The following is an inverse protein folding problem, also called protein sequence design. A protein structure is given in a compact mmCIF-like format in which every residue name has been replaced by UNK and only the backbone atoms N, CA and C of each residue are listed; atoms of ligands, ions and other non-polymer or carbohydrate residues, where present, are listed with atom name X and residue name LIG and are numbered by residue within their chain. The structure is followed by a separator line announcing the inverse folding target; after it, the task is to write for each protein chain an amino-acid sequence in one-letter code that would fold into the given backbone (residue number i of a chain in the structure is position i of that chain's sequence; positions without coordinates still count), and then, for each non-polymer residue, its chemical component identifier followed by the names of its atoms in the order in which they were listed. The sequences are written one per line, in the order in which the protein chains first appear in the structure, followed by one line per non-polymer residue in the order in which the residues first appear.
data_IF_324512616908
#
_entry.id   IF_324512616908
#
_cell.length_a   1.000
_cell.length_b   1.000
_cell.length_c   1.000
_cell.angle_alpha   90.00
_cell.angle_beta   90.00
_cell.angle_gamma   90.00
#
_symmetry.space_group_name_H-M   'P 1'
#
loop_
_entity.id
_entity.type
_entity.pdbx_description
1 polymer ?
#
# COMPACT_ATOMS: atom_id res chain seq x y z
N UNK A 1 -1.49 -22.44 14.70
CA UNK A 1 -1.20 -21.47 14.53
C UNK A 1 -0.23 -20.65 15.10
N UNK A 2 -0.01 -20.86 16.35
CA UNK A 2 0.99 -20.67 17.15
C UNK A 2 2.14 -20.93 17.21
N UNK A 3 2.45 -22.33 16.32
CA UNK A 3 3.90 -22.97 15.96
C UNK A 3 4.05 -22.08 14.74
N UNK A 4 3.43 -21.67 13.62
CA UNK A 4 3.57 -21.11 12.65
C UNK A 4 4.68 -19.12 12.85
N UNK A 5 3.76 -18.95 14.19
CA UNK A 5 4.62 -17.43 14.73
C UNK A 5 6.16 -17.64 14.93
N UNK A 6 6.57 -16.67 14.66
CA UNK A 6 7.87 -16.57 14.94
C UNK A 6 8.83 -15.37 15.31
N UNK A 7 9.62 -15.13 15.80
CA UNK A 7 10.65 -14.00 16.30
C UNK A 7 10.99 -13.13 15.14
N UNK A 8 10.81 -13.79 14.30
CA UNK A 8 11.23 -12.41 12.67
C UNK A 8 10.08 -11.59 12.56
N UNK A 9 9.01 -12.22 12.87
CA UNK A 9 7.66 -11.20 12.59
C UNK A 9 8.20 -10.04 13.19
N UNK A 10 8.42 -10.40 15.06
CA UNK A 10 8.18 -9.48 15.63
C UNK A 10 9.80 -8.48 15.25
N UNK A 11 10.62 -8.64 14.70
CA UNK A 11 11.75 -8.03 14.56
C UNK A 11 11.80 -7.67 13.03
N UNK A 12 10.98 -7.82 12.47
CA UNK A 12 11.11 -7.49 11.17
C UNK A 12 10.15 -5.79 11.12
N UNK A 13 9.07 -6.06 12.08
CA UNK A 13 7.66 -4.84 12.64
C UNK A 13 9.20 -3.27 13.08
N UNK A 14 10.07 -3.96 14.20
CA UNK A 14 10.65 -3.76 14.69
C UNK A 14 11.39 -2.86 13.85
N UNK A 15 12.66 -3.55 13.25
CA UNK A 15 13.46 -3.14 12.15
C UNK A 15 12.64 -2.26 11.11
N UNK A 16 11.26 -2.33 10.45
CA UNK A 16 10.65 -1.56 10.09
C UNK A 16 10.65 -0.12 10.32
N UNK A 17 9.88 0.08 11.55
CA UNK A 17 9.24 0.82 12.84
C UNK A 17 10.90 1.48 12.81
N UNK A 18 12.04 0.84 13.00
CA UNK A 18 13.57 1.40 13.49
C UNK A 18 14.11 2.46 12.00
N UNK A 19 13.88 1.94 10.50
CA UNK A 19 14.38 2.65 9.11
C UNK A 19 13.36 3.53 9.44
N UNK A 20 11.85 3.72 9.36
CA UNK A 20 11.14 5.01 9.03
C UNK A 20 11.76 5.59 10.44
N UNK A 21 11.98 5.51 11.81
CA UNK A 21 12.36 6.38 12.88
C UNK A 21 13.65 6.88 12.23
N UNK A 22 14.36 6.57 11.85
CA UNK A 22 15.74 7.03 11.58
C UNK A 22 16.08 7.36 10.15
N UNK A 23 15.36 7.51 9.23
CA UNK A 23 15.08 8.32 7.80
C UNK A 23 14.31 9.38 7.91
N UNK A 24 13.30 9.43 9.06
CA UNK A 24 12.71 10.85 8.77
C UNK A 24 13.19 11.76 9.25
N UNK A 25 13.76 12.19 10.15
CA UNK A 25 14.30 13.43 10.80
C UNK A 25 15.22 13.60 9.53
N UNK A 26 15.98 13.16 8.73
CA UNK A 26 16.87 13.60 7.19
C UNK A 26 16.41 13.84 6.00
N UNK A 27 15.31 13.10 6.03
CA UNK A 27 14.25 12.96 4.84
C UNK A 27 13.43 14.34 4.85
N UNK A 28 12.66 14.12 5.97
CA UNK A 28 11.19 15.72 5.97
C UNK A 28 11.51 16.65 5.62
N UNK A 29 13.30 17.33 6.15
CA UNK A 29 13.95 18.46 6.03
C UNK A 29 14.37 18.47 4.43
N UNK A 30 14.41 17.38 3.71
CA UNK A 30 14.83 17.53 2.67
C UNK A 30 13.52 17.62 1.50
N UNK A 31 12.59 16.96 2.09
CA UNK A 31 11.54 16.91 1.15
C UNK A 31 10.68 18.30 1.08
N UNK A 32 10.64 19.00 2.75
CA UNK A 32 10.71 20.60 2.79
C UNK A 32 11.05 21.66 1.98
N UNK A 33 12.67 21.34 1.59
CA UNK A 33 13.70 22.07 0.24
C UNK A 33 12.96 21.84 -0.98
N UNK A 34 12.27 20.86 -1.44
CA UNK A 34 11.93 20.58 -2.78
C UNK A 34 10.26 20.88 -2.74
N UNK A 35 9.67 21.22 -1.65
CA UNK A 35 8.57 22.07 -1.67
C UNK A 35 8.28 23.79 -2.05
N UNK A 36 9.64 24.33 -1.41
CA UNK A 36 9.72 25.55 -1.17
C UNK A 36 9.78 26.36 -2.49
N UNK A 37 8.34 26.49 -3.33
CA UNK A 37 8.27 26.78 -4.97
C UNK A 37 7.12 25.80 -5.37
N UNK A 38 6.35 25.61 -5.32
CA UNK A 38 5.23 25.06 -5.25
C UNK A 38 4.30 26.80 -5.12
N UNK A 39 3.69 27.45 -6.53
CA UNK A 39 2.62 27.69 -6.25
C UNK A 39 0.80 27.31 -5.71
N UNK A 40 0.65 27.88 -4.93
CA UNK A 40 -0.93 27.11 -4.48
C UNK A 40 -1.65 27.10 -5.66
N UNK A 41 -2.66 26.62 -5.63
CA UNK A 41 -3.92 27.15 -6.23
C UNK A 41 -4.95 27.69 -5.33
N UNK A 42 -4.96 29.01 -5.85
CA UNK A 42 -6.03 29.87 -5.20
C UNK A 42 -7.80 29.45 -5.18
N UNK A 43 -8.14 28.45 -5.56
CA UNK A 43 -8.91 28.03 -6.12
C UNK A 43 -9.66 27.09 -4.79
N UNK A 44 -8.79 26.50 -3.98
CA UNK A 44 -8.82 25.24 -2.81
C UNK A 44 -9.98 25.84 -2.04
N UNK A 45 -10.46 24.84 -0.89
CA UNK A 45 -11.41 25.15 0.44
C UNK A 45 -10.17 25.59 1.28
N UNK A 46 -10.60 26.47 2.52
CA UNK A 46 -10.01 26.98 2.93
C UNK A 46 -9.00 26.17 4.08
N UNK A 47 -9.14 25.11 4.77
CA UNK A 47 -9.08 23.84 5.07
C UNK A 47 -7.46 23.09 4.49
N UNK A 48 -6.87 23.39 3.23
CA UNK A 48 -6.04 22.99 2.01
C UNK A 48 -5.15 24.52 2.16
N UNK A 49 -5.77 25.37 2.43
CA UNK A 49 -4.66 26.06 2.82
C UNK A 49 -3.81 25.97 3.70
N UNK A 50 -4.65 25.57 4.67
CA UNK A 50 -3.49 25.62 6.18
C UNK A 50 -2.59 24.18 5.97
N UNK A 51 -2.61 23.35 5.01
CA UNK A 51 -2.18 21.71 4.78
C UNK A 51 -0.87 22.58 3.67
N UNK A 52 -0.50 23.47 3.43
CA UNK A 52 0.20 23.97 1.84
C UNK A 52 1.48 24.21 2.18
N UNK A 53 1.86 23.82 3.85
CA UNK A 53 3.52 24.01 3.96
C UNK A 53 4.06 22.49 4.03
N UNK A 54 2.96 21.37 4.24
CA UNK A 54 3.40 20.19 4.79
C UNK A 54 3.98 19.35 3.30
N UNK A 55 5.34 18.60 3.51
CA UNK A 55 5.71 18.25 2.56
C UNK A 55 4.98 16.98 2.29
N UNK A 56 5.34 16.01 0.90
CA UNK A 56 4.78 15.34 0.79
C UNK A 56 5.89 14.24 0.29
N UNK A 57 5.82 12.69 0.06
CA UNK A 57 6.10 11.59 -0.42
C UNK A 57 7.04 11.36 0.64
N UNK A 58 6.27 11.43 1.90
CA UNK A 58 6.87 10.32 2.89
C UNK A 58 6.51 8.77 2.78
N UNK A 59 6.36 8.27 1.58
CA UNK A 59 6.06 6.87 1.16
C UNK A 59 7.53 6.52 1.05
N UNK A 60 8.55 7.17 1.02
CA UNK A 60 9.92 6.69 0.38
C UNK A 60 10.07 6.00 2.26
N UNK A 61 10.39 6.66 3.31
CA UNK A 61 10.51 6.07 4.76
C UNK A 61 9.58 4.74 4.58
N UNK A 62 8.53 5.01 4.23
CA UNK A 62 7.28 3.37 4.41
C UNK A 62 7.79 2.27 3.47
N UNK A 63 8.22 2.54 2.67
CA UNK A 63 8.53 1.30 1.16
C UNK A 63 10.32 1.07 1.57
N UNK A 64 10.98 1.57 2.23
CA UNK A 64 11.65 1.70 2.28
C UNK A 64 11.91 0.72 3.99
N UNK A 65 11.47 1.02 4.88
CA UNK A 65 10.91 0.08 5.90
C UNK A 65 11.02 -1.24 5.86
N UNK A 66 9.89 -1.45 4.85
CA UNK A 66 9.05 -2.87 4.41
C UNK A 66 10.32 -4.04 3.58
N UNK A 67 10.85 -2.99 2.80
CA UNK A 67 11.91 -3.72 1.81
C UNK A 67 12.86 -4.00 2.38
N UNK A 68 13.52 -2.82 3.22
CA UNK A 68 14.71 -3.68 4.05
C UNK A 68 14.17 -4.48 5.42
N UNK A 69 13.38 -4.42 6.21
CA UNK A 69 12.87 -5.84 7.07
C UNK A 69 12.45 -6.98 6.88
N UNK A 70 11.72 -6.89 5.35
CA UNK A 70 11.22 -8.18 4.73
C UNK A 70 12.65 -9.19 4.60
N UNK A 71 13.72 -8.02 3.56
CA UNK A 71 14.83 -8.56 3.37
C UNK A 71 15.41 -9.55 4.01
N UNK A 72 15.93 -9.04 5.40
CA UNK A 72 16.22 -9.36 6.35
C UNK A 72 15.57 -10.71 7.06
N UNK A 73 14.28 -10.80 7.31
CA UNK A 73 13.62 -11.62 8.48
C UNK A 73 12.94 -12.46 7.27
N UNK A 74 12.72 -12.24 6.37
CA UNK A 74 11.90 -13.32 5.63
C UNK A 74 13.08 -14.08 4.94
N UNK A 75 12.84 -15.42 4.49
CA UNK A 75 13.27 -16.16 3.46
C UNK A 75 12.90 -15.79 1.97
N UNK A 76 13.67 -15.30 1.05
CA UNK A 76 13.53 -14.78 -0.41
C UNK A 76 13.26 -15.78 -0.95
N UNK A 77 11.86 -16.06 -1.10
CA UNK A 77 10.72 -16.94 -1.76
C UNK A 77 10.53 -16.60 -3.26
N UNK A 78 9.84 -16.99 -3.77
CA UNK A 78 8.84 -16.21 -5.36
C UNK A 78 7.92 -15.68 -4.80
N UNK A 79 7.15 -16.02 -3.90
CA UNK A 79 5.78 -15.34 -3.08
C UNK A 79 6.71 -13.96 -2.69
N UNK A 80 7.51 -14.01 -1.84
CA UNK A 80 7.74 -12.50 -1.15
C UNK A 80 8.67 -11.85 -2.11
N UNK A 81 9.15 -12.00 -3.25
CA UNK A 81 9.52 -11.18 -4.55
C UNK A 81 8.61 -10.92 -5.51
N UNK A 82 7.21 -11.46 -5.07
CA UNK A 82 6.01 -11.06 -5.79
C UNK A 82 5.35 -10.21 -4.91
N UNK A 83 5.65 -10.18 -3.67
CA UNK A 83 4.80 -9.32 -2.98
C UNK A 83 6.01 -7.92 -3.11
N UNK A 84 6.73 -8.02 -2.49
CA UNK A 84 7.97 -6.75 -3.04
C UNK A 84 7.47 -6.41 -4.73
N UNK A 85 7.86 -7.00 -5.62
CA UNK A 85 7.58 -6.19 -7.22
C UNK A 85 6.26 -5.55 -7.03
N UNK A 86 4.87 -6.05 -6.50
CA UNK A 86 3.75 -5.35 -6.51
C UNK A 86 3.57 -3.76 -5.67
N UNK A 87 4.15 -4.37 -4.53
CA UNK A 87 4.86 -2.83 -3.23
C UNK A 87 5.40 -1.64 -4.36
N UNK A 88 6.86 -2.21 -4.36
CA UNK A 88 7.36 -1.45 -5.33
C UNK A 88 7.03 -1.02 -6.53
N UNK A 89 6.20 -1.67 -7.34
CA UNK A 89 6.09 -1.43 -9.61
C UNK A 89 4.77 0.14 -8.36
N UNK A 90 3.67 -0.68 -7.66
CA UNK A 90 2.92 0.84 -7.27
C UNK A 90 3.64 2.03 -6.76
N UNK A 91 4.76 1.88 -5.74
CA UNK A 91 5.78 2.62 -5.22
C UNK A 91 6.58 4.13 -6.38
N UNK A 92 6.75 2.70 -7.63
CA UNK A 92 7.48 3.75 -8.56
C UNK A 92 6.07 4.89 -9.29
N UNK A 93 5.10 3.73 -9.64
CA UNK A 93 4.07 4.62 -9.94
C UNK A 93 3.42 5.99 -9.40
N UNK A 94 3.77 6.10 -7.93
CA UNK A 94 3.11 6.97 -7.00
C UNK A 94 4.22 8.08 -6.80
N UNK A 95 5.61 7.57 -6.89
CA UNK A 95 6.95 8.51 -6.98
C UNK A 95 6.87 9.18 -7.85
N UNK A 96 6.42 8.91 -9.17
CA UNK A 96 6.61 9.75 -10.97
C UNK A 96 5.53 10.64 -10.59
N UNK A 97 4.77 9.99 -10.25
CA UNK A 97 3.48 11.15 -9.80
C UNK A 97 3.76 12.26 -9.05
N UNK A 98 4.04 11.72 -8.00
CA UNK A 98 4.50 12.93 -6.88
C UNK A 98 5.91 13.72 -7.54
N UNK A 99 6.89 13.13 -7.61
CA UNK A 99 8.00 13.51 -8.65
C UNK A 99 7.49 14.74 -10.06
N UNK A 100 6.87 14.44 -10.24
CA UNK A 100 6.29 15.43 -11.67
C UNK A 100 5.42 16.67 -11.28
N UNK A 101 4.95 16.41 -9.70
CA UNK A 101 4.09 17.56 -9.36
C UNK A 101 5.05 18.53 -8.61
N UNK A 102 5.91 17.52 -7.91
CA UNK A 102 6.70 18.33 -6.55
C UNK A 102 8.02 19.02 -7.51
N UNK A 103 8.65 18.30 -7.96
CA UNK A 103 10.17 18.51 -8.75
C UNK A 103 9.94 18.99 -10.25
N UNK A 104 9.09 18.50 -11.19
CA UNK A 104 9.05 19.37 -12.25
C UNK A 104 8.11 20.54 -12.01
N UNK A 105 7.06 20.82 -11.04
CA UNK A 105 6.09 22.08 -10.59
C UNK A 105 5.01 21.49 -11.75
N UNK A 106 4.63 20.90 -11.85
CA UNK A 106 3.30 20.73 -12.51
C UNK A 106 1.95 20.35 -12.18
N UNK A 107 1.17 21.43 -12.00
CA UNK A 107 -0.06 20.75 -11.95
C UNK A 107 -0.76 19.56 -11.01
N UNK A 108 -0.32 18.59 -12.46
CA UNK A 108 -1.27 17.60 -12.72
C UNK A 108 0.22 16.56 -12.64
N UNK A 109 0.23 15.26 -11.86
CA UNK A 109 1.08 14.43 -11.92
C UNK A 109 0.94 12.97 -13.27
N UNK A 110 1.33 11.94 -13.28
CA UNK A 110 1.06 11.24 -14.41
C UNK A 110 -0.90 11.32 -14.90
N UNK A 111 -0.98 10.97 -16.22
CA UNK A 111 -2.19 11.21 -16.29
C UNK A 111 -3.37 9.88 -15.55
N UNK A 112 -4.50 9.53 -15.86
CA UNK A 112 -4.94 8.28 -15.04
C UNK A 112 -4.71 7.03 -15.45
N UNK A 113 -4.56 7.42 -17.72
CA UNK A 113 -4.85 6.31 -18.37
C UNK A 113 -3.21 5.73 -18.01
N UNK A 114 -2.36 6.33 -17.63
CA UNK A 114 -0.29 6.05 -17.62
C UNK A 114 -0.44 5.14 -15.79
N UNK A 115 -1.21 5.72 -15.10
CA UNK A 115 -1.50 5.15 -13.86
C UNK A 115 -2.00 3.46 -13.58
N UNK A 116 -3.23 3.98 -14.46
CA UNK A 116 -3.73 2.18 -15.07
C UNK A 116 -3.01 1.71 -16.32
N UNK A 117 -2.99 1.89 -17.02
CA UNK A 117 -1.76 0.98 -17.32
C UNK A 117 -0.39 0.42 -17.18
N UNK A 118 -0.02 1.13 -15.83
CA UNK A 118 1.35 0.44 -15.28
C UNK A 118 0.50 -0.62 -13.84
N UNK A 119 -0.39 -0.36 -13.28
CA UNK A 119 -1.41 -1.01 -12.42
C UNK A 119 -1.82 -2.25 -12.95
N UNK A 120 -2.27 -2.12 -14.46
CA UNK A 120 -2.49 -3.07 -15.26
C UNK A 120 -1.30 -4.07 -15.61
N UNK A 121 -0.15 -3.66 -16.24
CA UNK A 121 0.87 -4.39 -16.29
C UNK A 121 1.43 -5.36 -15.32
N UNK A 122 1.59 -4.43 -13.80
CA UNK A 122 1.67 -5.21 -12.56
C UNK A 122 0.91 -6.37 -12.23
N UNK A 123 -0.47 -6.22 -12.48
CA UNK A 123 -1.49 -6.90 -12.62
C UNK A 123 -1.30 -8.38 -13.61
N UNK A 124 -0.95 -8.44 -14.69
CA UNK A 124 -0.36 -9.29 -15.50
C UNK A 124 0.49 -10.03 -14.75
N UNK A 125 1.83 -9.34 -14.61
CA UNK A 125 3.30 -10.05 -14.30
C UNK A 125 2.59 -11.01 -13.26
N UNK A 126 2.04 -10.18 -11.79
CA UNK A 126 2.09 -10.76 -10.62
C UNK A 126 1.08 -12.44 -10.98
N UNK A 127 0.12 -12.14 -11.60
CA UNK A 127 -1.09 -13.29 -12.11
C UNK A 127 -0.11 -13.95 -12.83
N UNK A 128 0.54 -13.96 -13.91
CA UNK A 128 1.32 -15.04 -14.88
C UNK A 128 2.32 -15.59 -13.83
N UNK A 129 3.37 -14.96 -13.03
CA UNK A 129 4.35 -15.33 -12.52
C UNK A 129 3.60 -16.22 -11.13
N UNK A 130 2.78 -16.00 -10.36
CA UNK A 130 1.68 -16.47 -9.41
C UNK A 130 1.30 -17.99 -9.90
N UNK A 131 0.87 -18.00 -11.14
CA UNK A 131 0.18 -19.32 -11.48
C UNK A 131 1.28 -20.07 -11.73
N UNK A 132 2.54 -19.70 -12.39
CA UNK A 132 3.45 -20.78 -13.06
C UNK A 132 4.34 -21.01 -12.18
N UNK A 133 4.65 -20.47 -10.91
CA UNK A 133 5.90 -20.47 -10.49
C UNK A 133 5.56 -20.47 -9.25
N UNK A 134 4.29 -20.37 -8.03
CA UNK A 134 3.76 -20.14 -7.02
C UNK A 134 3.05 -21.01 -6.93
N UNK A 135 1.94 -21.86 -7.77
CA UNK A 135 1.19 -22.90 -7.40
C UNK A 135 0.01 -22.16 -7.24
N UNK A 136 -0.13 -20.67 -7.59
CA UNK A 136 -1.55 -19.75 -7.56
C UNK A 136 -2.29 -20.58 -8.52
N UNK A 137 -3.35 -21.17 -7.71
CA UNK A 137 -4.83 -21.64 -8.54
C UNK A 137 -5.87 -20.51 -9.16
N UNK A 138 -6.15 -20.67 -10.38
CA UNK A 138 -7.28 -19.72 -10.70
C UNK A 138 -8.75 -19.69 -10.34
N UNK A 139 -9.10 -20.45 -8.86
CA UNK A 139 -10.24 -20.24 -7.98
C UNK A 139 -10.41 -19.14 -7.12
N UNK A 140 -11.44 -18.66 -6.85
CA UNK A 140 -11.97 -17.99 -5.78
C UNK A 140 -12.27 -18.84 -4.49
N UNK A 141 -11.47 -18.09 -3.31
CA UNK A 141 -11.51 -18.87 -1.87
C UNK A 141 -12.79 -17.83 -1.47
N UNK A 142 -14.27 -18.37 -1.10
CA UNK A 142 -15.30 -17.75 -0.21
C UNK A 142 -15.11 -17.69 1.31
N UNK A 143 -15.19 -16.54 1.99
CA UNK A 143 -15.05 -16.24 3.24
C UNK A 143 -16.35 -16.82 4.16
N UNK A 144 -16.20 -17.46 5.28
CA UNK A 144 -17.18 -17.86 6.06
C UNK A 144 -17.67 -19.18 5.33
N UNK A 145 -17.95 -19.54 3.95
CA UNK A 145 -18.18 -20.77 3.61
C UNK A 145 -17.43 -21.90 3.40
N UNK A 146 -15.83 -21.43 3.09
CA UNK A 146 -14.51 -22.10 2.84
C UNK A 146 -14.67 -22.93 1.92
N UNK A 147 -15.48 -22.37 1.01
CA UNK A 147 -15.40 -23.14 -0.52
C UNK A 147 -14.98 -22.27 -1.34
N UNK A 148 -13.91 -22.97 -2.71
CA UNK A 148 -13.20 -22.62 -3.42
C UNK A 148 -14.15 -23.10 -4.91
N UNK A 149 -13.88 -21.74 -6.07
CA UNK A 149 -14.56 -21.93 -7.44
C UNK A 149 -13.80 -21.59 -8.54
N UNK A 150 -13.63 -22.24 -8.94
CA UNK A 150 -12.41 -22.15 -10.29
C UNK A 150 -13.39 -21.60 -11.32
N UNK A 151 -12.70 -20.09 -11.67
CA UNK A 151 -13.37 -19.18 -12.40
C UNK A 151 -12.17 -19.14 -13.91
N UNK A 152 -10.97 -20.04 -13.80
CA UNK A 152 -10.21 -20.18 -14.89
C UNK A 152 -9.69 -18.60 -15.66
N UNK A 153 -10.33 -18.36 -16.48
CA UNK A 153 -9.02 -17.04 -17.13
C UNK A 153 -10.07 -15.52 -16.21
N UNK A 154 -10.94 -15.80 -15.94
CA UNK A 154 -11.89 -14.47 -15.14
C UNK A 154 -10.99 -14.27 -14.22
N UNK A 155 -9.99 -14.90 -13.51
CA UNK A 155 -9.11 -14.95 -12.72
C UNK A 155 -8.11 -13.81 -12.79
N UNK A 156 -7.62 -13.73 -13.97
CA UNK A 156 -6.82 -12.43 -14.61
C UNK A 156 -7.68 -11.37 -14.32
N UNK A 157 -8.89 -11.17 -14.53
CA UNK A 157 -9.76 -10.19 -14.82
C UNK A 157 -10.23 -9.94 -13.05
N UNK A 158 -10.36 -10.64 -12.00
CA UNK A 158 -10.53 -10.34 -11.24
C UNK A 158 -8.75 -10.15 -9.77
N UNK A 159 -8.02 -10.66 -10.34
CA UNK A 159 -7.00 -9.95 -10.06
C UNK A 159 -6.85 -8.36 -10.34
N UNK A 160 -6.80 -7.74 -11.40
CA UNK A 160 -6.45 -6.92 -11.98
C UNK A 160 -7.70 -5.63 -11.20
N UNK A 161 -8.99 -6.32 -11.23
CA UNK A 161 -9.82 -5.28 -10.13
C UNK A 161 -9.08 -4.85 -9.06
N UNK A 162 -9.02 -6.50 -8.46
CA UNK A 162 -8.43 -6.01 -7.10
C UNK A 162 -7.47 -5.28 -7.00
N UNK A 163 -6.55 -5.59 -7.53
CA UNK A 163 -5.03 -4.42 -7.52
C UNK A 163 -5.58 -3.17 -8.00
N UNK A 164 -5.93 -2.78 -9.13
CA UNK A 164 -6.36 -1.44 -9.72
C UNK A 164 -7.52 -0.71 -8.39
N UNK A 165 -8.19 -1.61 -8.21
CA UNK A 165 -9.60 -1.24 -6.79
C UNK A 165 -8.49 -0.80 -5.49
N UNK A 166 -8.08 -1.80 -5.08
CA UNK A 166 -7.09 -1.62 -3.94
C UNK A 166 -6.20 -0.45 -4.24
N UNK A 167 -5.51 -0.99 -5.04
CA UNK A 167 -4.19 0.38 -5.02
C UNK A 167 -4.75 2.22 -4.97
N UNK A 168 -6.20 2.22 -5.91
CA UNK A 168 -6.74 3.62 -5.71
C UNK A 168 -7.68 3.72 -4.18
N UNK A 169 -8.11 2.55 -3.76
CA UNK A 169 -9.22 2.96 -2.50
C UNK A 169 -7.86 3.51 -1.47
N UNK A 170 -6.58 2.97 -1.16
CA UNK A 170 -5.70 3.39 -0.56
C UNK A 170 -5.53 4.82 -0.92
N UNK A 171 -5.07 4.93 -2.07
CA UNK A 171 -4.99 6.62 -1.90
C UNK A 171 -5.77 7.68 -1.87
N UNK A 172 -7.45 6.84 -2.17
CA UNK A 172 -8.21 7.94 -1.73
C UNK A 172 -8.48 8.64 -0.31
N UNK A 173 -8.23 7.19 0.69
CA UNK A 173 -8.21 7.27 1.97
C UNK A 173 -6.97 8.28 2.24
N UNK A 174 -6.16 8.53 1.67
CA UNK A 174 -5.12 9.33 2.51
C UNK A 174 -5.32 10.72 2.29
N UNK A 175 -6.55 11.30 1.91
CA UNK A 175 -6.98 12.39 2.05
C UNK A 175 -6.84 13.42 3.29
N UNK A 176 -6.55 12.33 5.19
CA UNK A 176 -6.73 12.86 6.10
C UNK A 176 -5.12 12.53 6.61
N UNK A 177 -4.64 13.65 8.02
CA UNK A 177 -3.60 12.99 8.52
C UNK A 177 -3.63 11.75 9.27
N UNK A 178 -2.88 10.99 9.29
CA UNK A 178 -2.72 9.98 9.98
C UNK A 178 -3.67 8.63 9.45
N UNK A 179 -5.13 8.75 8.49
CA UNK A 179 -6.38 7.82 8.68
C UNK A 179 -5.32 7.14 7.77
N UNK A 180 -4.76 6.80 6.54
CA UNK A 180 -4.09 5.51 5.46
C UNK A 180 -3.25 5.20 6.28
N UNK A 181 -2.21 6.30 6.85
CA UNK A 181 -1.07 4.88 7.74
C UNK A 181 -1.19 4.41 8.80
N UNK A 182 -2.76 4.94 9.67
CA UNK A 182 -3.57 3.95 10.56
C UNK A 182 -4.22 2.64 10.01
N UNK A 183 -4.91 2.95 9.50
CA UNK A 183 -6.00 2.20 8.84
C UNK A 183 -5.14 0.89 8.35
N UNK A 184 -3.79 1.33 7.59
CA UNK A 184 -3.14 0.29 6.91
C UNK A 184 -2.36 -0.53 8.16
N UNK A 185 -1.80 0.23 9.14
CA UNK A 185 -1.34 -0.47 10.10
C UNK A 185 -2.21 -1.99 10.99
N UNK A 186 -3.66 -1.00 10.74
CA UNK A 186 -4.95 -2.02 11.51
C UNK A 186 -5.20 -3.64 10.38
N UNK A 187 -5.06 -2.79 9.06
CA UNK A 187 -5.49 -4.10 7.83
C UNK A 187 -3.67 -5.52 7.92
N UNK A 188 -2.58 -4.53 8.43
CA UNK A 188 -1.64 -5.44 8.31
C UNK A 188 -1.84 -6.53 9.06
N UNK A 189 -1.80 -6.10 10.63
CA UNK A 189 -2.09 -7.14 11.21
C UNK A 189 -2.98 -8.20 11.07
N UNK A 190 -4.20 -7.82 10.45
CA UNK A 190 -5.04 -8.47 9.84
C UNK A 190 -5.16 -9.45 9.05
N UNK A 191 -3.92 -9.24 8.25
CA UNK A 191 -3.28 -9.40 7.14
C UNK A 191 -2.09 -10.90 7.95
N UNK A 192 -1.31 -10.54 8.27
CA UNK A 192 -0.70 -11.25 9.20
C UNK A 192 -1.11 -12.20 9.65
N UNK A 193 -2.50 -12.33 10.31
CA UNK A 193 -2.69 -13.24 10.86
C UNK A 193 -3.90 -14.21 10.13
N UNK A 194 -4.07 -14.11 8.80
CA UNK A 194 -4.53 -14.63 7.76
C UNK A 194 -3.30 -15.48 6.91
N UNK A 195 -2.21 -14.68 7.02
CA UNK A 195 -0.91 -15.45 6.48
C UNK A 195 -0.40 -16.76 7.23
N UNK A 196 -0.41 -16.19 8.49
CA UNK A 196 -0.57 -17.63 9.65
C UNK A 196 -1.27 -18.57 9.65
N UNK A 197 -2.92 -18.33 9.35
CA UNK A 197 -3.99 -19.19 9.28
C UNK A 197 -3.85 -19.64 7.79
N UNK A 198 -3.13 -19.76 7.08
CA UNK A 198 -2.23 -20.26 5.91
C UNK A 198 -0.96 -20.66 5.64
N UNK A 199 -0.63 -20.82 6.23
CA UNK A 199 0.50 -21.09 6.60
C UNK A 199 1.86 -20.77 5.80
N UNK A 200 1.53 -19.28 5.28
CA UNK A 200 2.60 -18.22 4.55
C UNK A 200 3.62 -17.56 5.81
N UNK A 201 4.58 -17.89 6.07
CA UNK A 201 4.92 -17.45 7.36
C UNK A 201 6.09 -16.05 6.72
N UNK A 202 6.37 -16.40 5.63
CA UNK A 202 7.04 -15.19 4.97
C UNK A 202 6.19 -14.33 4.21
N UNK A 203 4.93 -14.24 4.31
CA UNK A 203 4.30 -13.25 3.91
C UNK A 203 3.53 -12.31 5.13
N UNK A 204 3.89 -13.53 6.15
CA UNK A 204 2.94 -12.91 7.80
C UNK A 204 4.75 -11.97 8.06
N UNK A 205 5.61 -12.40 8.04
CA UNK A 205 6.85 -11.02 8.26
C UNK A 205 6.89 -9.96 7.59
N UNK A 206 6.60 -10.10 5.80
CA UNK A 206 6.22 -8.71 4.94
C UNK A 206 5.02 -7.96 5.86
N UNK A 207 3.73 -8.69 6.02
CA UNK A 207 2.90 -7.99 6.78
C UNK A 207 3.42 -6.97 8.31
N UNK A 208 4.35 -7.77 8.80
CA UNK A 208 4.51 -7.50 10.40
C UNK A 208 5.17 -6.15 10.04
N UNK A 209 6.01 -6.22 8.86
CA UNK A 209 7.27 -5.19 8.38
C UNK A 209 5.96 -4.18 7.94
N UNK A 210 5.45 -3.89 7.40
CA UNK A 210 4.60 -3.09 6.60
C UNK A 210 3.63 -2.46 8.10
N UNK A 211 2.75 -3.39 9.43
CA UNK A 211 2.43 -2.88 10.29
C UNK A 211 3.08 -1.37 10.73
N UNK A 212 5.15 -2.23 11.44
CA UNK A 212 6.00 -1.76 12.12
C UNK A 212 5.92 -0.20 11.16
N UNK A 213 6.00 -0.22 10.44
CA UNK A 213 5.98 1.14 9.07
C UNK A 213 5.46 2.27 9.09
N UNK A 214 4.17 1.47 8.94
CA UNK A 214 3.21 2.02 9.06
C UNK A 214 2.82 2.90 10.41
N UNK A 215 3.09 1.84 11.41
CA UNK A 215 2.70 2.65 13.25
C UNK A 215 3.99 3.66 13.19
N UNK A 216 5.53 3.65 12.71
CA UNK A 216 6.46 4.25 13.15
C UNK A 216 6.08 5.51 12.30
N UNK A 217 5.55 5.50 11.07
CA UNK A 217 5.27 6.98 10.11
C UNK A 217 3.94 7.81 10.80
N UNK A 218 3.14 7.58 11.34
CA UNK A 218 1.92 8.18 12.08
C UNK A 218 2.91 9.36 12.97
N UNK A 219 4.28 8.57 13.66
CA UNK A 219 4.69 9.82 14.21
C UNK A 219 5.01 11.30 13.72
N UNK A 220 5.08 11.26 12.08
CA UNK A 220 5.64 12.57 11.49
C UNK A 220 4.36 12.66 10.75
N UNK A 221 3.31 11.56 10.32
CA UNK A 221 2.00 11.94 9.87
C UNK A 221 0.51 12.25 10.63
N UNK A 222 0.60 11.96 12.19
CA UNK A 222 -0.14 11.88 12.87
C UNK A 222 -0.40 13.32 13.30
N UNK A 223 -1.75 14.24 12.94
CA UNK A 223 -2.39 15.43 13.15
C UNK A 223 -1.61 16.44 14.36
N UNK A 224 -1.16 17.49 14.05
CA UNK A 224 -0.98 18.23 12.28
C UNK A 224 0.27 17.27 12.07
N UNK A 225 0.01 17.08 10.63
CA UNK A 225 1.09 15.79 10.01
C UNK A 225 2.27 16.91 9.72
N UNK A 226 3.76 16.47 9.60
CA UNK A 226 5.04 17.09 9.63
C UNK A 226 5.29 16.66 7.91
N UNK A 227 4.68 15.83 7.61
CA UNK A 227 5.02 15.22 5.97
C UNK A 227 3.86 13.91 5.86
N UNK A 228 2.67 14.34 4.32
CA UNK A 228 2.18 13.67 4.09
C UNK A 228 2.94 11.84 3.38
N UNK A 229 2.46 11.04 3.32
CA UNK A 229 2.97 9.73 2.45
C UNK A 229 2.84 9.85 1.03
N UNK A 230 2.07 11.14 0.36
CA UNK A 230 1.61 10.98 -1.00
C UNK A 230 1.51 9.88 -1.78
N UNK A 231 1.38 10.32 -3.28
CA UNK A 231 1.17 9.01 -4.36
C UNK A 231 2.47 7.91 -4.01
N UNK A 232 3.20 8.60 -4.01
CA UNK A 232 4.52 7.77 -3.40
C UNK A 232 4.05 6.32 -2.20
N UNK A 233 3.70 6.94 -1.18
CA UNK A 233 2.74 5.93 -0.23
C UNK A 233 2.08 5.03 -0.36
N UNK A 234 0.80 5.65 -0.55
CA UNK A 234 -0.99 5.35 -0.61
C UNK A 234 -1.21 4.48 -2.23
N UNK A 235 -0.10 4.32 -2.83
CA UNK A 235 -0.51 3.50 -3.97
C UNK A 235 0.79 1.98 -3.86
N UNK A 236 1.86 2.26 -3.15
CA UNK A 236 2.41 1.25 -2.33
C UNK A 236 1.75 0.11 -1.55
N UNK A 237 1.39 0.98 -0.23
CA UNK A 237 0.73 0.57 0.87
C UNK A 237 -1.39 -0.20 -0.17
N UNK A 238 -1.53 0.14 -1.10
CA UNK A 238 -2.36 -0.23 -1.66
C UNK A 238 -1.93 -1.44 -2.25
N UNK A 239 -0.89 -1.46 -3.05
CA UNK A 239 -0.05 -2.64 -3.78
C UNK A 239 0.64 -3.70 -2.67
N UNK A 240 0.61 -3.61 -1.27
CA UNK A 240 0.59 -4.34 -0.37
C UNK A 240 -0.07 -5.07 0.19
N UNK A 241 -1.46 -4.31 0.00
CA UNK A 241 -2.56 -5.06 0.90
C UNK A 241 -3.38 -6.10 -0.96
N UNK A 242 -3.74 -5.26 -1.60
CA UNK A 242 -3.87 -6.25 -3.10
C UNK A 242 -2.79 -7.45 -3.18
N UNK A 243 -1.30 -7.31 -2.65
CA UNK A 243 -0.38 -8.50 -3.44
C UNK A 243 -0.99 -9.59 -1.98
N UNK A 244 -0.93 -8.64 -0.67
CA UNK A 244 -1.27 -10.12 -0.12
C UNK A 244 -2.49 -11.01 0.10
N UNK A 245 -3.60 -10.05 -0.13
CA UNK A 245 -4.79 -10.73 -0.68
C UNK A 245 -4.83 -11.66 -1.93
N UNK A 246 -4.04 -11.31 -2.80
CA UNK A 246 -3.76 -12.09 -3.93
C UNK A 246 -2.97 -13.36 -3.58
N UNK A 247 -1.41 -13.55 -3.70
CA UNK A 247 -0.83 -14.40 -2.78
C UNK A 247 -1.26 -15.79 -1.56
N UNK A 248 -2.47 -14.91 -0.75
CA UNK A 248 -3.10 -15.58 0.49
C UNK A 248 -4.45 -16.34 -0.03
N UNK A 249 -4.89 -16.28 -1.77
CA UNK A 249 -5.94 -16.52 -2.28
C UNK A 249 -7.36 -15.95 -1.57
N UNK A 250 -7.39 -14.41 -0.97
CA UNK A 250 -7.99 -14.17 0.01
C UNK A 250 -8.44 -13.04 -0.92
N UNK A 251 -8.80 -12.99 -2.15
CA UNK A 251 -9.27 -11.26 -2.32
C UNK A 251 -10.05 -10.79 -2.07
N UNK A 252 -11.59 -11.72 -1.96
CA UNK A 252 -12.67 -11.25 -1.34
C UNK A 252 -12.47 -10.44 -0.16
N UNK A 253 -11.62 -11.43 1.07
CA UNK A 253 -11.14 -10.47 2.24
C UNK A 253 -10.87 -9.84 2.66
N UNK A 254 -10.22 -9.07 0.93
CA UNK A 254 -9.77 -7.45 1.13
C UNK A 254 -11.20 -6.83 1.59
N UNK A 255 -11.99 -7.44 1.19
CA UNK A 255 -13.69 -6.27 1.15
C UNK A 255 -13.21 -6.19 2.83
N UNK A 256 -13.57 -6.62 3.99
CA UNK A 256 -13.65 -6.81 5.35
C UNK A 256 -12.07 -6.75 6.23
N UNK A 257 -10.92 -6.70 5.27
CA UNK A 257 -9.67 -6.52 6.02
C UNK A 257 -9.33 -4.79 5.77
N UNK A 258 -9.55 -4.59 4.41
CA UNK A 258 -9.83 -3.98 3.99
C UNK A 258 -10.77 -2.50 4.21
N UNK A 259 -11.81 -3.10 5.17
CA UNK A 259 -13.24 -2.32 4.89
C UNK A 259 -13.45 -0.34 5.05
N UNK A 260 -12.49 0.10 5.61
CA UNK A 260 -12.39 1.21 6.12
C UNK A 260 -12.01 2.27 4.54
N UNK A 261 -10.91 0.98 3.89
CA UNK A 261 -10.62 1.92 2.35
C UNK A 261 -11.37 2.01 1.75
N UNK A 262 -12.83 0.54 1.51
CA UNK A 262 -13.83 0.56 0.75
C UNK A 262 -14.83 1.86 0.93
N UNK A 263 -15.14 1.84 2.60
CA UNK A 263 -16.38 2.36 2.96
C UNK A 263 -15.71 4.14 2.31
N UNK A 264 -14.25 4.72 2.51
CA UNK A 264 -14.34 5.47 2.09
C UNK A 264 -14.21 6.12 0.29
N UNK A 265 -13.46 5.06 -0.09
CA UNK A 265 -14.12 4.87 -1.60
C UNK A 265 -15.45 4.85 -2.09
N UNK A 266 -16.64 4.36 -1.46
CA UNK A 266 -18.11 4.43 -1.57
C UNK A 266 -18.31 5.75 -1.61
N UNK A 267 -17.74 6.41 -0.35
CA UNK A 267 -18.15 7.80 -0.20
C UNK A 267 -17.98 8.66 -1.14
N UNK A 268 -16.47 8.48 -1.39
CA UNK A 268 -16.08 9.42 -2.47
C UNK A 268 -16.65 9.22 -4.21
N UNK A 269 -17.29 8.02 -4.22
CA UNK A 269 -18.35 7.49 -5.80
C UNK A 269 -19.63 7.75 -5.59
N UNK A 270 -20.06 8.30 -4.39
CA UNK A 270 -21.21 8.59 -4.27
C UNK A 270 -21.40 10.20 -4.10
N UNK A 271 -20.41 10.84 -3.52
CA UNK A 271 -20.37 12.35 -3.51
C UNK A 271 -20.20 12.56 -5.04
N UNK A 272 -19.54 12.37 -6.03
CA UNK A 272 -19.10 12.54 -7.05
C UNK A 272 -20.34 12.12 -8.05
N UNK A 273 -21.20 11.58 -7.68
CA UNK A 273 -22.17 11.20 -8.48
C UNK A 273 -23.15 11.77 -8.26
N UNK A 274 -23.42 12.02 -6.66
CA UNK A 274 -24.71 13.12 -6.71
C UNK A 274 -24.93 14.40 -6.49
N UNK A 275 -23.37 15.29 -7.30
CA UNK A 275 -23.66 16.66 -7.77
C UNK A 275 -23.28 16.31 -8.96
#
# INVERSE_FOLDING_TARGET
MIEAFNLNMIWAAVAAALVVLAVGPFLIPELHKLKFGQSIREEGPKSHQAKSGTPTMGGIMIVGGITIATLIFADFTIEVALALFVMLGHFVLGFLDDYIKVVLKRNLGLKAKQKLLGQFIIAIIVTYIGINYTGLTQDVWIPFIGQTYDIGWFYYVLVIGVLIGTTNAVNLTDGLDGLASGAMAVASLGFAAVCLYFNKANLAIYSFACFGACVAFLKFNYHPAKVFMGDTGSLALGGVLAGLGILTKTELLLIILGGLFVIETLSVIIQVTSF
#
